data_IF_335139639338
#
_entry.id   IF_335139639338
#
_cell.length_a   1.000
_cell.length_b   1.000
_cell.length_c   1.000
_cell.angle_alpha   90.00
_cell.angle_beta   90.00
_cell.angle_gamma   90.00
#
_symmetry.space_group_name_H-M   'P 1'
#
loop_
_entity.id
_entity.type
_entity.pdbx_description
1 polymer ?
#
# COMPACT_ATOMS: atom_id res chain seq x y z
N UNK A 1 -45.78 43.29 8.32
CA UNK A 1 -46.09 42.95 7.07
C UNK A 1 -44.34 41.77 6.85
N UNK A 2 -44.41 40.41 7.22
CA UNK A 2 -43.44 40.15 7.19
C UNK A 2 -42.68 38.77 6.01
N UNK A 3 -42.06 38.64 5.32
CA UNK A 3 -41.26 37.67 4.77
C UNK A 3 -40.08 37.57 4.90
N UNK A 4 -39.79 36.75 5.70
CA UNK A 4 -38.15 35.76 5.54
C UNK A 4 -38.29 34.78 4.61
N UNK A 5 -37.66 35.19 3.88
CA UNK A 5 -37.27 33.64 2.93
C UNK A 5 -36.03 32.78 3.15
N UNK A 6 -36.66 31.43 3.17
CA UNK A 6 -35.90 30.23 3.51
C UNK A 6 -34.39 30.01 3.14
N UNK A 7 -33.60 29.66 4.01
CA UNK A 7 -32.23 29.55 3.60
C UNK A 7 -31.79 27.91 2.67
N UNK A 8 -31.48 27.65 1.80
CA UNK A 8 -31.65 26.45 0.88
C UNK A 8 -30.02 25.76 1.33
N UNK A 9 -30.88 24.81 2.23
CA UNK A 9 -30.26 23.52 2.44
C UNK A 9 -30.14 22.59 1.42
N UNK A 10 -30.55 22.84 0.38
CA UNK A 10 -30.58 21.61 -0.94
C UNK A 10 -29.27 20.96 -1.34
N UNK A 11 -28.25 21.99 -1.62
CA UNK A 11 -26.78 21.56 -2.84
C UNK A 11 -25.69 20.82 -2.35
N UNK A 12 -25.31 20.66 -0.35
CA UNK A 12 -24.57 20.29 -0.20
C UNK A 12 -24.24 18.77 0.06
N UNK A 13 -25.49 18.03 0.27
CA UNK A 13 -25.26 16.62 0.60
C UNK A 13 -25.55 15.92 -0.84
N UNK A 14 -26.11 16.38 -1.86
CA UNK A 14 -25.65 15.79 -3.37
C UNK A 14 -24.04 15.63 -3.73
N UNK A 15 -23.40 16.58 -3.35
CA UNK A 15 -22.03 16.98 -3.84
C UNK A 15 -21.20 15.48 -3.01
N UNK A 16 -21.87 15.30 -2.13
CA UNK A 16 -20.75 14.14 -0.85
C UNK A 16 -21.03 12.93 -1.46
N UNK A 17 -22.67 12.61 -1.77
CA UNK A 17 -22.44 11.54 -2.26
C UNK A 17 -21.73 10.56 -3.65
N UNK A 18 -21.71 11.68 -4.80
CA UNK A 18 -20.75 11.45 -6.17
C UNK A 18 -19.66 11.08 -5.37
N UNK A 19 -18.81 11.66 -4.81
CA UNK A 19 -17.33 11.88 -3.85
C UNK A 19 -17.11 10.15 -3.91
N UNK A 20 -18.04 9.55 -3.33
CA UNK A 20 -17.83 8.29 -1.93
C UNK A 20 -17.47 7.16 -3.44
N UNK A 21 -18.21 6.93 -4.69
CA UNK A 21 -18.52 6.37 -5.52
C UNK A 21 -17.64 6.28 -6.66
N UNK A 22 -16.92 7.37 -6.69
CA UNK A 22 -15.19 8.01 -7.11
C UNK A 22 -14.19 7.55 -7.00
N UNK A 23 -14.22 7.65 -5.28
CA UNK A 23 -13.16 7.15 -4.60
C UNK A 23 -12.91 5.52 -4.53
N UNK A 24 -13.92 4.83 -4.59
CA UNK A 24 -13.91 3.25 -4.51
C UNK A 24 -14.02 2.80 -5.98
N UNK A 25 -14.13 3.68 -7.10
CA UNK A 25 -13.77 3.50 -8.54
C UNK A 25 -12.33 3.78 -8.63
N UNK A 26 -11.66 4.52 -8.23
CA UNK A 26 -10.10 4.58 -8.39
C UNK A 26 -9.50 3.56 -7.61
N UNK A 27 -9.76 3.46 -6.63
CA UNK A 27 -9.38 2.23 -5.75
C UNK A 27 -9.34 1.21 -6.66
N UNK A 28 -10.16 0.62 -7.53
CA UNK A 28 -10.64 -0.78 -7.59
C UNK A 28 -9.80 -0.40 -8.70
N UNK A 29 -9.47 0.80 -10.07
CA UNK A 29 -8.77 0.80 -10.92
C UNK A 29 -7.53 0.84 -10.99
N UNK A 30 -6.67 1.33 -9.76
CA UNK A 30 -5.55 1.20 -8.81
C UNK A 30 -5.13 -0.03 -8.76
N UNK A 31 -5.91 -0.91 -7.92
CA UNK A 31 -5.61 -1.99 -7.93
C UNK A 31 -5.74 -2.81 -9.27
N UNK A 32 -6.40 -2.90 -9.76
CA UNK A 32 -6.16 -3.23 -11.11
C UNK A 32 -5.37 -3.09 -11.56
N UNK A 33 -4.93 -1.73 -11.67
CA UNK A 33 -3.54 -1.42 -12.47
C UNK A 33 -2.32 -2.19 -12.01
N UNK A 34 -2.53 -1.99 -10.86
CA UNK A 34 -0.82 -2.90 -9.48
C UNK A 34 -0.98 -4.35 -10.11
N UNK A 35 -2.10 -4.91 -10.29
CA UNK A 35 -2.58 -6.08 -10.15
C UNK A 35 -1.92 -6.62 -12.06
N UNK A 36 -2.61 -5.30 -13.01
CA UNK A 36 -2.03 -5.92 -14.43
C UNK A 36 -0.50 -5.42 -14.42
N UNK A 37 0.09 -4.58 -14.37
CA UNK A 37 1.43 -3.87 -14.07
C UNK A 37 2.24 -5.47 -13.63
N UNK A 38 1.59 -6.06 -12.60
CA UNK A 38 2.29 -7.39 -12.42
C UNK A 38 2.03 -8.34 -12.84
N UNK A 39 0.88 -8.74 -13.54
CA UNK A 39 0.83 -9.79 -14.08
C UNK A 39 1.58 -9.78 -15.89
N UNK A 40 1.61 -8.35 -16.27
CA UNK A 40 1.99 -8.06 -17.39
C UNK A 40 3.46 -8.13 -17.33
N UNK A 41 4.31 -7.59 -16.50
CA UNK A 41 5.62 -7.74 -16.16
C UNK A 41 6.36 -8.65 -15.72
N UNK A 42 5.84 -9.59 -15.30
CA UNK A 42 5.96 -10.81 -14.53
C UNK A 42 6.45 -12.07 -15.40
N UNK A 43 5.86 -12.41 -16.31
CA UNK A 43 6.16 -13.83 -16.88
C UNK A 43 6.93 -13.79 -18.46
N UNK A 44 6.93 -12.73 -18.78
CA UNK A 44 7.44 -12.49 -20.53
C UNK A 44 8.45 -11.66 -20.65
N UNK A 45 9.22 -11.11 -19.00
CA UNK A 45 10.39 -10.68 -19.33
C UNK A 45 11.70 -11.28 -18.98
N UNK A 46 12.71 -12.02 -20.46
CA UNK A 46 14.11 -12.35 -20.33
C UNK A 46 14.67 -10.91 -20.03
N UNK A 47 14.69 -10.46 -19.23
CA UNK A 47 15.62 -9.63 -18.16
C UNK A 47 16.89 -10.82 -18.23
N UNK A 48 18.22 -10.79 -18.50
CA UNK A 48 18.79 -11.72 -17.96
C UNK A 48 19.01 -12.27 -16.34
N UNK A 49 18.28 -13.14 -16.12
CA UNK A 49 18.96 -14.33 -15.00
C UNK A 49 20.19 -13.46 -14.26
N UNK A 50 21.06 -13.33 -15.18
CA UNK A 50 22.45 -12.93 -15.29
C UNK A 50 22.44 -11.56 -14.62
N UNK A 51 21.57 -10.17 -15.15
CA UNK A 51 21.80 -9.05 -14.62
C UNK A 51 21.45 -8.89 -13.43
N UNK A 52 20.10 -9.95 -13.05
CA UNK A 52 19.79 -9.57 -11.31
C UNK A 52 20.87 -10.44 -10.29
N UNK A 53 21.78 -11.29 -11.02
CA UNK A 53 22.43 -12.18 -10.22
C UNK A 53 23.78 -11.54 -10.07
N UNK A 54 24.24 -9.99 -10.30
CA UNK A 54 25.43 -9.48 -10.29
C UNK A 54 25.62 -8.83 -8.99
N UNK A 55 24.32 -7.62 -8.99
CA UNK A 55 24.02 -7.48 -7.47
C UNK A 55 23.46 -7.95 -6.24
N UNK A 56 22.99 -9.01 -6.76
CA UNK A 56 22.29 -10.48 -5.84
C UNK A 56 23.57 -10.88 -5.12
N UNK A 57 24.52 -11.19 -5.74
CA UNK A 57 25.93 -11.92 -5.11
C UNK A 57 26.82 -10.76 -4.39
N UNK A 58 26.81 -9.23 -5.06
CA UNK A 58 27.85 -8.47 -4.42
C UNK A 58 26.85 -8.08 -3.14
N UNK A 59 25.64 -8.14 -2.80
CA UNK A 59 25.01 -7.32 -1.86
C UNK A 59 25.21 -8.61 -0.45
N UNK A 60 24.79 -9.96 -1.27
CA UNK A 60 25.14 -11.27 -0.62
C UNK A 60 26.43 -11.38 0.18
N UNK A 61 27.55 -11.56 -0.35
CA UNK A 61 29.06 -11.18 0.19
C UNK A 61 29.30 -9.70 0.85
N UNK A 62 28.71 -8.91 0.94
CA UNK A 62 28.33 -7.40 1.64
C UNK A 62 27.99 -7.85 3.22
N UNK A 63 26.74 -9.07 3.00
CA UNK A 63 26.27 -9.52 3.95
C UNK A 63 27.33 -10.20 4.80
N UNK A 64 27.82 -10.81 4.20
CA UNK A 64 28.42 -12.19 4.91
C UNK A 64 30.10 -11.32 5.56
N UNK A 65 30.49 -10.19 4.64
CA UNK A 65 31.35 -9.65 5.20
C UNK A 65 31.33 -8.74 6.50
N UNK A 66 30.20 -7.83 6.35
CA UNK A 66 29.76 -7.11 7.46
C UNK A 66 28.20 -7.82 8.23
N UNK A 67 28.60 -8.20 9.54
CA UNK A 67 27.50 -8.96 10.02
C UNK A 67 26.27 -7.98 10.49
N UNK A 68 27.06 -6.35 11.32
CA UNK A 68 26.17 -5.04 11.66
C UNK A 68 25.39 -4.83 10.07
N UNK A 69 26.04 -4.88 8.95
CA UNK A 69 25.40 -4.52 7.70
C UNK A 69 23.90 -5.48 7.73
N UNK A 70 24.28 -7.07 7.52
CA UNK A 70 23.23 -7.84 7.76
C UNK A 70 22.31 -7.66 8.81
N UNK A 71 22.78 -7.26 10.09
CA UNK A 71 21.49 -7.12 11.06
C UNK A 71 20.45 -6.37 10.95
N UNK A 72 21.52 -4.88 10.26
CA UNK A 72 20.64 -4.14 9.95
C UNK A 72 19.60 -4.42 8.88
N UNK A 73 19.44 -4.70 7.81
CA UNK A 73 18.35 -5.08 6.65
C UNK A 73 17.52 -6.29 7.10
N UNK A 74 17.90 -7.44 7.94
CA UNK A 74 17.20 -8.33 8.95
C UNK A 74 16.20 -7.46 9.66
N UNK A 75 16.79 -6.33 10.14
CA UNK A 75 15.69 -5.64 11.18
C UNK A 75 14.93 -4.63 10.33
N UNK A 76 15.17 -3.95 9.24
CA UNK A 76 14.25 -3.33 8.44
C UNK A 76 13.62 -3.98 7.50
N UNK A 77 13.89 -5.37 7.11
CA UNK A 77 13.16 -5.93 6.50
C UNK A 77 11.74 -6.81 7.53
N UNK A 78 11.52 -7.09 8.26
CA UNK A 78 10.86 -7.32 9.68
C UNK A 78 9.89 -6.63 9.89
N UNK A 79 10.76 -4.91 10.17
CA UNK A 79 10.01 -4.01 10.53
C UNK A 79 9.02 -3.86 9.64
N UNK A 80 9.31 -3.29 8.09
CA UNK A 80 8.42 -3.42 7.44
C UNK A 80 7.42 -4.47 6.59
N UNK A 81 7.69 -5.83 7.13
CA UNK A 81 7.32 -6.80 6.63
C UNK A 81 6.10 -7.06 6.10
N UNK A 82 5.43 -7.99 4.94
CA UNK A 82 4.10 -7.62 4.70
C UNK A 82 3.03 -8.42 5.77
N UNK A 83 3.73 -8.54 6.50
CA UNK A 83 2.94 -9.05 7.98
C UNK A 83 2.96 -8.23 8.97
N UNK A 84 3.82 -7.55 9.24
CA UNK A 84 3.88 -5.55 9.94
C UNK A 84 2.39 -4.74 9.65
N UNK A 85 2.74 -4.74 7.99
CA UNK A 85 1.95 -4.00 7.81
C UNK A 85 0.30 -4.29 7.64
N UNK A 86 0.16 -5.57 7.18
CA UNK A 86 -1.00 -5.99 7.46
C UNK A 86 -1.82 -5.62 9.05
N UNK A 87 -0.95 -6.24 9.86
CA UNK A 87 -1.49 -5.80 11.29
C UNK A 87 -1.73 -4.46 11.57
N UNK A 88 -1.17 -3.48 10.72
CA UNK A 88 -1.43 -1.80 10.96
C UNK A 88 -2.56 -1.76 10.50
N UNK A 89 -2.19 -2.15 8.73
CA UNK A 89 -3.76 -2.11 8.21
C UNK A 89 -5.37 -2.82 8.46
N UNK A 90 -4.53 -3.68 9.21
CA UNK A 90 -5.99 -4.17 10.06
C UNK A 90 -6.38 -3.16 11.32
N UNK A 91 -5.71 -3.17 11.90
CA UNK A 91 -5.45 -2.38 13.11
C UNK A 91 -6.27 -1.27 12.97
N UNK A 92 -6.22 -0.16 12.03
CA UNK A 92 -6.58 1.40 10.68
C UNK A 92 -7.56 0.96 10.80
N UNK A 93 -8.15 -0.06 10.19
CA UNK A 93 -9.72 -0.78 9.65
C UNK A 93 -10.43 -1.03 10.33
N UNK A 94 -9.94 -2.03 11.71
CA UNK A 94 -10.84 -2.29 12.98
C UNK A 94 -11.14 -0.28 13.23
N UNK A 95 -10.21 0.24 14.02
CA UNK A 95 -10.60 1.36 14.89
C UNK A 95 -11.40 2.21 13.78
N UNK A 96 -11.44 2.45 12.50
CA UNK A 96 -12.37 2.87 11.52
C UNK A 96 -13.79 1.88 11.60
N UNK A 97 -13.72 0.97 11.61
CA UNK A 97 -15.14 0.82 11.84
C UNK A 97 -15.87 0.45 12.93
N UNK A 98 -14.88 0.70 14.54
CA UNK A 98 -15.74 0.34 15.65
C UNK A 98 -15.74 1.55 16.44
N UNK A 99 -14.85 2.75 15.85
CA UNK A 99 -14.76 4.00 17.03
C UNK A 99 -15.98 4.85 16.40
N UNK A 100 -17.08 5.10 17.35
CA UNK A 100 -17.92 6.03 16.88
C UNK A 100 -17.97 6.91 15.89
N UNK A 101 -18.65 7.37 14.92
CA UNK A 101 -18.17 8.51 14.02
C UNK A 101 -18.96 9.85 15.30
N UNK A 102 -18.29 10.96 15.47
CA UNK A 102 -18.45 12.33 16.09
C UNK A 102 -18.88 13.16 14.91
N UNK A 103 -19.55 13.52 14.29
CA UNK A 103 -19.58 14.53 13.53
C UNK A 103 -19.16 16.06 13.93
N UNK A 104 -18.19 16.44 12.58
CA UNK A 104 -17.46 17.15 13.01
C UNK A 104 -16.15 17.42 13.79
N UNK A 105 -15.76 15.68 14.46
CA UNK A 105 -14.56 15.55 15.11
C UNK A 105 -13.90 15.53 13.27
N UNK A 106 -12.43 15.94 14.20
CA UNK A 106 -10.98 16.26 13.12
C UNK A 106 -10.80 15.12 12.62
N UNK A 107 -11.15 14.06 12.88
CA UNK A 107 -10.95 12.46 12.65
C UNK A 107 -11.65 11.57 11.13
N UNK A 108 -12.65 12.67 11.18
CA UNK A 108 -14.00 12.28 10.39
C UNK A 108 -13.48 12.19 8.49
N UNK A 109 -12.80 13.71 8.32
CA UNK A 109 -12.20 13.64 7.37
C UNK A 109 -11.33 12.65 6.99
N UNK A 110 -10.21 11.71 7.66
CA UNK A 110 -9.04 10.94 7.74
C UNK A 110 -9.98 9.29 7.56
N UNK A 111 -11.44 9.42 8.16
CA UNK A 111 -11.52 7.50 8.13
C UNK A 111 -11.66 7.46 7.05
N UNK A 112 -12.08 7.89 6.32
CA UNK A 112 -12.24 7.10 4.39
C UNK A 112 -11.49 7.07 3.80
N UNK A 113 -10.20 7.87 3.66
CA UNK A 113 -8.87 7.51 3.16
C UNK A 113 -7.96 6.40 4.09
N UNK A 114 -8.47 6.74 5.47
CA UNK A 114 -7.21 5.45 6.06
C UNK A 114 -8.16 4.39 5.39
N UNK A 115 -9.57 3.57 5.75
CA UNK A 115 -10.53 2.64 5.72
C UNK A 115 -10.12 1.97 3.76
N UNK A 116 -10.02 3.19 3.29
CA UNK A 116 -8.89 2.85 1.26
C UNK A 116 -7.74 2.49 1.53
N UNK A 117 -6.71 2.96 1.83
CA UNK A 117 -5.28 2.68 2.48
C UNK A 117 -5.32 1.64 2.85
N UNK A 118 -5.96 1.26 3.84
CA UNK A 118 -5.42 -0.15 4.92
C UNK A 118 -6.54 -1.86 3.88
N UNK A 119 -7.35 -1.06 3.36
CA UNK A 119 -7.98 -2.31 1.94
C UNK A 119 -6.91 -2.73 1.18
N UNK A 120 -5.99 -1.34 0.89
CA UNK A 120 -5.17 -1.32 -0.38
C UNK A 120 -4.02 -2.08 -0.15
N UNK A 121 -3.78 -2.34 1.29
CA UNK A 121 -2.47 -2.61 2.19
C UNK A 121 -2.72 -3.90 1.82
N UNK A 122 -3.94 -4.51 2.38
CA UNK A 122 -4.14 -5.79 2.92
C UNK A 122 -3.88 -6.74 1.41
N UNK A 123 -4.94 -5.92 0.03
CA UNK A 123 -5.10 -6.74 -0.99
C UNK A 123 -3.24 -6.56 -1.45
N UNK A 124 -2.68 -6.04 -1.47
CA UNK A 124 -1.32 -5.52 -2.06
C UNK A 124 -0.05 -6.74 -0.79
N UNK A 125 -0.05 -6.99 0.04
CA UNK A 125 0.70 -7.66 1.06
C UNK A 125 -0.32 -9.35 0.82
N UNK A 126 -0.98 -9.65 0.38
CA UNK A 126 -1.71 -10.94 -0.19
C UNK A 126 -1.73 -11.82 -1.46
N UNK A 127 -1.19 -10.63 -2.54
CA UNK A 127 -2.40 -10.62 -3.63
C UNK A 127 -0.16 -11.60 -4.63
N UNK A 128 0.51 -10.83 -3.74
CA UNK A 128 2.04 -10.95 -4.19
C UNK A 128 2.28 -13.01 -3.65
N UNK A 129 1.36 -13.67 -2.77
CA UNK A 129 1.08 -15.03 -2.46
C UNK A 129 0.62 -16.10 -3.47
N UNK A 130 -0.82 -15.22 -4.15
CA UNK A 130 -1.26 -15.93 -4.94
C UNK A 130 -0.38 -16.02 -6.19
N UNK A 131 0.14 -15.36 -6.28
CA UNK A 131 1.11 -14.99 -7.95
C UNK A 131 2.14 -16.08 -8.03
N UNK A 132 2.34 -16.41 -6.45
CA UNK A 132 3.93 -16.91 -6.46
C UNK A 132 3.50 -18.31 -6.50
N UNK A 133 2.24 -19.00 -6.29
CA UNK A 133 1.84 -20.13 -6.96
C UNK A 133 1.64 -20.58 -8.28
N UNK A 134 1.63 -19.54 -9.59
CA UNK A 134 1.95 -19.57 -10.56
C UNK A 134 3.10 -19.41 -11.18
N UNK A 135 3.92 -18.48 -10.68
CA UNK A 135 5.42 -17.89 -11.33
C UNK A 135 6.38 -18.98 -10.81
N UNK A 136 6.42 -19.91 -9.84
CA UNK A 136 7.71 -20.59 -9.55
C UNK A 136 8.87 -20.20 -9.68
N UNK A 137 9.31 -18.89 -9.58
CA UNK A 137 10.78 -18.61 -9.72
C UNK A 137 11.83 -19.08 -8.39
N UNK A 138 12.63 -19.35 -8.82
CA UNK A 138 13.71 -20.03 -7.92
C UNK A 138 14.63 -19.06 -7.33
N UNK A 139 15.19 -18.79 -5.79
CA UNK A 139 15.95 -17.81 -5.28
C UNK A 139 17.07 -17.80 -5.57
N UNK A 140 17.77 -16.76 -5.72
CA UNK A 140 19.05 -17.09 -5.57
C UNK A 140 20.06 -17.34 -4.35
N UNK A 141 20.90 -18.09 -4.06
CA UNK A 141 21.46 -18.97 -2.95
C UNK A 141 22.48 -18.26 -2.17
N UNK A 142 22.68 -16.93 -2.44
CA UNK A 142 23.26 -15.99 -1.36
C UNK A 142 22.15 -15.19 -0.68
N UNK A 143 21.41 -15.54 -0.21
CA UNK A 143 20.12 -14.57 0.29
C UNK A 143 20.70 -14.34 1.94
N UNK A 144 20.18 -12.84 1.89
CA UNK A 144 20.72 -12.84 3.21
C UNK A 144 20.27 -12.72 4.64
N UNK A 145 18.71 -13.20 4.19
CA UNK A 145 17.57 -13.68 5.31
C UNK A 145 17.04 -14.84 4.47
N UNK A 146 16.17 -15.89 5.15
CA UNK A 146 15.57 -16.89 4.71
C UNK A 146 14.39 -16.83 4.54
N UNK A 147 13.69 -16.93 3.61
CA UNK A 147 12.17 -16.35 3.16
C UNK A 147 11.54 -17.84 2.54
N UNK A 148 10.56 -17.91 2.85
CA UNK A 148 9.53 -19.00 2.47
C UNK A 148 8.83 -18.62 0.99
N UNK A 149 8.88 -19.76 0.26
CA UNK A 149 8.33 -19.92 -1.20
C UNK A 149 9.26 -18.55 -2.42
N UNK A 150 8.76 -18.76 -3.63
CA UNK A 150 9.75 -18.62 -4.86
C UNK A 150 9.66 -16.78 -4.64
N UNK A 151 10.63 -16.80 -5.44
CA UNK A 151 11.82 -14.93 -5.16
C UNK A 151 10.51 -14.08 -5.98
N UNK A 152 9.56 -14.62 -6.61
CA UNK A 152 8.59 -13.43 -7.63
C UNK A 152 7.48 -13.83 -7.71
N UNK A 153 6.84 -12.88 -7.32
CA UNK A 153 6.86 -11.32 -7.29
C UNK A 153 7.49 -10.98 -5.57
N UNK A 154 8.30 -9.91 -5.26
CA UNK A 154 8.79 -9.74 -3.60
C UNK A 154 7.28 -9.15 -3.72
N UNK A 155 6.93 -9.99 -2.18
CA UNK A 155 6.24 -9.47 -1.43
C UNK A 155 6.09 -8.17 -0.73
N UNK A 156 7.47 -8.38 0.02
CA UNK A 156 7.80 -6.64 0.78
C UNK A 156 8.09 -5.90 -0.22
N UNK A 157 8.66 -5.86 -1.72
CA UNK A 157 8.53 -4.97 -2.71
C UNK A 157 7.15 -4.27 -3.21
N UNK A 158 5.91 -5.08 -3.11
CA UNK A 158 4.58 -5.26 -3.57
C UNK A 158 4.03 -4.44 -2.42
N UNK A 159 4.19 -4.78 -1.32
CA UNK A 159 3.83 -4.29 0.27
C UNK A 159 4.29 -2.84 0.35
N UNK A 160 4.93 -2.31 0.37
CA UNK A 160 6.27 -1.29 0.33
C UNK A 160 5.42 -0.13 -0.22
N UNK A 161 5.59 -0.56 -1.92
CA UNK A 161 4.78 -0.10 -3.17
C UNK A 161 3.58 0.47 -3.22
N UNK A 162 2.63 -0.27 -2.25
CA UNK A 162 1.38 0.01 -2.14
C UNK A 162 1.01 0.60 -0.86
N UNK A 163 1.94 0.75 -0.05
CA UNK A 163 1.71 1.52 1.10
C UNK A 163 1.91 3.15 0.84
N UNK A 164 3.07 3.23 0.02
CA UNK A 164 3.89 4.59 -0.40
C UNK A 164 2.83 5.38 -1.22
N UNK A 165 2.17 4.55 -1.83
CA UNK A 165 1.78 5.11 -3.67
C UNK A 165 -0.03 5.28 -2.79
N UNK A 166 -0.11 4.75 -2.37
CA UNK A 166 -1.72 4.08 -1.16
C UNK A 166 -1.27 5.88 -0.32
N UNK A 167 -0.73 5.66 0.50
CA UNK A 167 -0.59 6.54 1.28
C UNK A 167 -0.42 8.05 0.73
N UNK A 168 0.21 8.40 -0.49
CA UNK A 168 0.42 9.40 -1.12
C UNK A 168 -1.23 9.84 -2.27
N UNK A 169 -1.82 8.78 -3.07
CA UNK A 169 -3.23 9.29 -3.11
C UNK A 169 -3.95 9.31 -2.69
N UNK A 170 -3.93 8.98 -1.65
CA UNK A 170 -5.37 9.45 -0.31
C UNK A 170 -5.08 9.96 0.46
N UNK A 171 -3.63 10.41 0.87
CA UNK A 171 -3.47 11.23 1.93
C UNK A 171 -3.06 12.97 1.14
N UNK A 172 -2.24 13.04 0.12
CA UNK A 172 -2.10 13.90 -0.69
C UNK A 172 -2.84 15.13 -0.89
N UNK A 173 -4.30 14.91 -1.17
CA UNK A 173 -5.34 15.95 -1.09
C UNK A 173 -5.81 16.51 -0.06
N UNK A 174 -5.35 16.01 1.53
CA UNK A 174 -5.21 16.63 2.46
C UNK A 174 -4.67 17.51 2.62
N UNK A 175 -3.33 17.65 2.41
CA UNK A 175 -1.75 18.35 2.61
C UNK A 175 -1.92 19.70 1.13
N UNK A 176 -2.47 19.79 0.12
CA UNK A 176 -3.35 20.75 -0.55
C UNK A 176 -4.62 21.72 0.19
N UNK A 177 -4.97 21.29 0.93
CA UNK A 177 -5.72 22.70 1.69
C UNK A 177 -5.57 22.83 2.46
N UNK A 178 -4.41 23.21 3.06
CA UNK A 178 -3.82 24.12 4.08
C UNK A 178 -2.45 24.96 3.71
N UNK A 179 -2.49 25.67 3.48
CA UNK A 179 -1.70 26.19 2.74
C UNK A 179 -0.72 27.15 3.73
N UNK A 180 -0.78 26.86 4.86
CA UNK A 180 -0.10 27.16 6.07
C UNK A 180 0.94 26.48 7.11
N UNK A 181 1.10 24.98 5.97
CA UNK A 181 2.27 24.12 6.32
C UNK A 181 3.11 23.91 5.69
N UNK A 182 3.77 25.02 4.45
CA UNK A 182 4.70 24.90 3.71
C UNK A 182 5.49 26.49 3.90
#
# INVERSE_FOLDING_TARGET
MSRRGEPSRGFETQRWHGSKRSSLRICLSVGVLLLAVSFLLGPAQPVPIALDLVPARFFGELCETNPAWKTTWVVISAILSPDTLRVIAGVLLVACLVVPRREGAPGEALRLPTVVWSVMLLVASVLPLAIKVFVDRPRPGLAAVSAFGSAYPSSHAAAITAAVIGAWLVFAPLFRVHPWLV
#
